data_IF_874818686610
#
_entry.id   IF_874818686610
#
_cell.length_a   1.000
_cell.length_b   1.000
_cell.length_c   1.000
_cell.angle_alpha   90.00
_cell.angle_beta   90.00
_cell.angle_gamma   90.00
#
_symmetry.space_group_name_H-M   'P 1'
#
loop_
_entity.id
_entity.type
_entity.pdbx_description
1 polymer ?
#
# COMPACT_ATOMS: atom_id res chain seq x y z
N UNK A 1 -23.91 -5.96 -13.45
CA UNK A 1 -22.60 -5.07 -13.33
C UNK A 1 -22.39 -3.57 -12.61
N UNK A 2 -21.57 -3.33 -12.10
CA UNK A 2 -21.71 -1.94 -11.35
C UNK A 2 -21.31 -1.10 -12.70
N UNK A 3 -21.92 0.28 -13.13
CA UNK A 3 -21.41 0.69 -13.75
C UNK A 3 -21.66 2.41 -13.14
N UNK A 4 -20.32 2.92 -12.93
CA UNK A 4 -20.26 3.82 -12.19
C UNK A 4 -19.46 4.95 -13.33
N UNK A 5 -20.34 5.77 -12.92
CA UNK A 5 -19.65 7.32 -13.56
C UNK A 5 -18.36 8.02 -13.08
N UNK A 6 -17.36 8.07 -13.93
CA UNK A 6 -16.25 8.94 -13.33
C UNK A 6 -16.24 10.24 -13.25
N UNK A 7 -16.03 10.68 -11.89
CA UNK A 7 -15.89 12.28 -11.65
C UNK A 7 -14.67 12.92 -11.68
N UNK A 8 -14.14 13.97 -11.12
CA UNK A 8 -13.07 14.78 -11.14
C UNK A 8 -12.16 14.20 -10.22
N UNK A 9 -10.98 14.55 -9.92
CA UNK A 9 -9.80 13.89 -9.60
C UNK A 9 -9.90 14.72 -7.98
N UNK A 10 -9.97 13.38 -7.17
CA UNK A 10 -10.07 13.20 -5.37
C UNK A 10 -8.63 13.51 -5.21
N UNK A 11 -7.65 13.25 -5.91
CA UNK A 11 -6.40 12.89 -5.04
C UNK A 11 -5.48 12.59 -6.29
N UNK A 12 -4.58 13.34 -6.04
CA UNK A 12 -3.13 12.94 -7.00
C UNK A 12 -2.08 12.29 -6.17
N UNK A 13 -1.13 10.94 -6.24
CA UNK A 13 -0.25 10.70 -5.53
C UNK A 13 1.08 10.55 -6.29
N UNK A 14 2.05 10.14 -5.66
CA UNK A 14 3.46 10.05 -6.85
C UNK A 14 3.14 8.92 -7.71
N UNK A 15 2.38 7.84 -7.46
CA UNK A 15 1.96 7.00 -8.35
C UNK A 15 1.07 6.80 -9.07
N UNK A 16 0.10 6.84 -8.38
CA UNK A 16 -1.00 6.71 -8.69
C UNK A 16 -2.20 8.16 -8.58
N UNK A 17 -3.90 8.44 -9.42
CA UNK A 17 -4.64 9.19 -9.15
C UNK A 17 -6.02 8.13 -9.13
N UNK A 18 -6.73 9.39 -8.00
CA UNK A 18 -7.91 8.64 -7.40
C UNK A 18 -8.76 9.64 -8.10
N UNK A 19 -10.34 9.12 -8.48
CA UNK A 19 -11.56 9.74 -9.37
C UNK A 19 -12.80 9.09 -8.77
N UNK A 20 -13.14 10.86 -7.93
CA UNK A 20 -14.59 10.18 -7.53
C UNK A 20 -15.48 9.31 -8.22
N UNK A 21 -16.51 8.77 -7.71
CA UNK A 21 -17.67 8.20 -8.66
C UNK A 21 -19.33 8.50 -8.81
N UNK A 22 -20.10 8.20 -9.36
CA UNK A 22 -21.22 8.28 -8.97
C UNK A 22 -22.17 7.46 -7.88
N UNK A 23 -20.87 6.97 -7.18
CA UNK A 23 -20.94 6.19 -5.89
C UNK A 23 -20.29 6.30 -4.82
N UNK A 24 -20.38 7.18 -3.78
CA UNK A 24 -19.74 7.84 -3.00
C UNK A 24 -18.61 6.86 -2.21
N UNK A 25 -19.04 5.20 -2.12
CA UNK A 25 -18.35 4.38 -0.93
C UNK A 25 -17.34 4.00 -2.24
N UNK A 26 -17.22 3.93 -3.53
CA UNK A 26 -16.20 4.05 -4.79
C UNK A 26 -15.66 4.92 -5.35
N UNK A 27 -14.41 4.48 -5.74
CA UNK A 27 -13.49 5.23 -6.36
C UNK A 27 -12.85 4.60 -7.61
N UNK A 28 -12.29 5.53 -8.71
CA UNK A 28 -11.21 4.52 -9.81
C UNK A 28 -10.01 5.62 -9.38
N UNK A 29 -8.99 3.80 -9.42
CA UNK A 29 -8.39 4.34 -9.21
C UNK A 29 -7.18 4.03 -10.69
N UNK A 30 -6.64 5.03 -11.12
CA UNK A 30 -5.63 5.09 -12.11
C UNK A 30 -4.33 4.63 -11.78
N UNK A 31 -3.21 3.97 -12.40
CA UNK A 31 -2.17 3.57 -12.76
C UNK A 31 -1.38 4.81 -13.42
N UNK A 32 -0.30 5.43 -12.46
CA UNK A 32 0.83 6.27 -13.28
C UNK A 32 1.83 5.61 -13.50
N UNK A 33 2.68 5.98 -14.95
CA UNK A 33 3.86 5.40 -15.29
C UNK A 33 5.25 6.22 -14.93
N UNK A 34 4.47 7.82 -13.77
CA UNK A 34 5.79 8.03 -12.85
C UNK A 34 6.55 7.17 -12.26
N UNK A 35 7.51 7.31 -12.01
CA UNK A 35 8.79 7.04 -10.67
C UNK A 35 8.86 7.75 -10.18
N UNK A 36 9.15 7.56 -8.75
CA UNK A 36 10.07 8.53 -7.83
C UNK A 36 11.02 7.40 -7.09
N UNK A 37 11.98 7.95 -6.92
CA UNK A 37 13.19 7.66 -5.83
C UNK A 37 13.50 9.03 -4.76
N UNK A 38 13.94 8.32 -3.35
CA UNK A 38 14.50 9.47 -2.43
C UNK A 38 13.39 10.48 -1.84
N UNK A 39 12.31 9.82 -1.37
CA UNK A 39 11.15 10.83 -0.90
C UNK A 39 10.74 11.75 -1.98
N UNK A 40 11.11 11.82 -3.29
CA UNK A 40 10.90 12.28 -4.63
C UNK A 40 11.31 13.34 -4.97
N UNK A 41 13.07 13.06 -4.53
CA UNK A 41 13.88 13.85 -5.46
C UNK A 41 14.02 13.15 -6.44
N UNK A 42 14.16 12.00 -7.00
CA UNK A 42 14.16 11.67 -8.40
C UNK A 42 12.77 11.66 -8.80
N UNK A 43 12.65 11.97 -9.99
CA UNK A 43 11.05 11.57 -10.90
C UNK A 43 11.65 11.02 -12.05
N UNK A 44 11.10 10.32 -12.46
CA UNK A 44 11.23 9.88 -14.16
C UNK A 44 10.00 9.18 -14.61
N UNK A 45 9.80 8.94 -16.37
CA UNK A 45 8.99 8.25 -16.59
C UNK A 45 9.23 7.40 -17.08
N UNK A 46 8.42 5.97 -16.40
CA UNK A 46 8.56 4.70 -17.56
C UNK A 46 7.98 4.45 -17.65
N UNK A 47 7.82 4.25 -19.32
CA UNK A 47 6.20 3.84 -20.32
C UNK A 47 5.69 2.51 -20.06
N UNK A 48 4.62 2.17 -20.00
CA UNK A 48 4.12 1.21 -19.57
C UNK A 48 4.02 0.56 -18.54
N UNK A 49 4.65 1.22 -17.32
CA UNK A 49 5.02 1.31 -15.55
C UNK A 49 3.45 1.15 -15.15
N UNK A 50 2.60 2.12 -15.35
CA UNK A 50 0.98 2.25 -14.69
C UNK A 50 0.48 0.85 -14.91
N UNK A 51 0.61 0.33 -16.71
CA UNK A 51 0.21 -1.31 -16.58
C UNK A 51 0.62 -2.39 -16.43
N UNK A 52 1.73 -2.62 -16.16
CA UNK A 52 1.76 -3.60 -15.46
C UNK A 52 2.00 -3.53 -14.34
N UNK A 53 2.04 -2.46 -13.54
CA UNK A 53 1.81 -2.18 -11.67
C UNK A 53 0.01 -2.42 -11.54
N UNK A 54 -1.15 -2.01 -12.44
CA UNK A 54 -2.10 -2.07 -12.75
C UNK A 54 -2.16 -3.96 -12.40
N UNK A 55 -1.82 -3.94 -13.20
CA UNK A 55 -2.30 -5.92 -14.00
C UNK A 55 -1.42 -6.25 -12.78
N UNK A 56 -0.30 -6.51 -11.87
CA UNK A 56 0.69 -7.15 -11.42
C UNK A 56 -0.51 -7.25 -9.30
N UNK A 57 -0.96 -6.02 -9.78
CA UNK A 57 -2.13 -5.11 -8.69
C UNK A 57 -3.32 -6.09 -8.81
N UNK A 58 -3.97 -6.27 -9.53
CA UNK A 58 -5.21 -7.00 -9.93
C UNK A 58 -5.03 -8.52 -9.45
N UNK A 59 -4.07 -8.82 -10.06
CA UNK A 59 -3.67 -10.25 -9.79
C UNK A 59 -3.20 -10.57 -7.85
N UNK A 60 -2.28 -9.98 -7.93
CA UNK A 60 -2.18 -10.13 -6.48
C UNK A 60 -3.50 -10.21 -5.19
N UNK A 61 -4.53 -9.15 -5.69
CA UNK A 61 -5.84 -8.86 -4.93
C UNK A 61 -6.82 -9.69 -5.21
N UNK A 62 -6.33 -10.85 -6.21
CA UNK A 62 -7.38 -11.54 -6.56
C UNK A 62 -6.87 -12.88 -5.91
N UNK A 63 -5.86 -12.89 -5.78
CA UNK A 63 -4.85 -14.18 -4.73
C UNK A 63 -5.30 -14.06 -3.87
N UNK A 64 -4.98 -13.02 -3.20
CA UNK A 64 -5.49 -12.32 -1.47
C UNK A 64 -6.82 -12.68 -1.27
N UNK A 65 -7.83 -12.36 -2.36
CA UNK A 65 -9.39 -13.11 -2.04
C UNK A 65 -9.72 -14.07 -2.02
N UNK A 66 -8.86 -15.09 -2.63
CA UNK A 66 -9.03 -16.58 -2.43
C UNK A 66 -8.12 -16.89 -1.19
N UNK A 67 -7.59 -16.29 -0.88
CA UNK A 67 -7.08 -16.28 0.80
C UNK A 67 -8.03 -15.83 1.87
N UNK A 68 -8.98 -15.41 1.73
CA UNK A 68 -10.03 -14.73 2.21
C UNK A 68 -9.70 -13.72 3.16
N UNK A 69 -8.69 -12.70 2.55
CA UNK A 69 -8.32 -11.65 3.12
C UNK A 69 -9.21 -10.30 2.42
N UNK A 70 -9.82 -9.71 2.72
CA UNK A 70 -10.21 -8.71 2.33
C UNK A 70 -9.32 -7.50 1.65
N UNK A 71 -9.78 -7.12 0.52
CA UNK A 71 -9.19 -6.01 -0.03
C UNK A 71 -10.01 -4.51 -0.56
N UNK A 72 -9.68 -3.62 -1.10
CA UNK A 72 -10.71 -2.46 -1.56
C UNK A 72 -10.50 -2.76 -3.16
N UNK A 73 -10.34 -3.96 -3.44
CA UNK A 73 -10.33 -3.80 -4.65
C UNK A 73 -11.72 -4.85 -5.13
N UNK A 74 -12.68 -4.02 -6.04
CA UNK A 74 -13.84 -4.21 -6.70
C UNK A 74 -13.81 -5.01 -7.85
N UNK A 75 -13.00 -4.42 -8.63
CA UNK A 75 -12.42 -5.03 -10.03
C UNK A 75 -11.54 -3.77 -11.01
N UNK A 76 -11.16 -5.01 -11.77
CA UNK A 76 -10.29 -3.79 -13.00
C UNK A 76 -11.29 -3.63 -13.72
N UNK A 77 -11.13 -2.32 -14.34
CA UNK A 77 -11.96 -1.86 -15.49
C UNK A 77 -10.93 -2.02 -17.01
N UNK A 78 -9.62 -1.76 -16.78
CA UNK A 78 -8.96 -1.71 -18.18
C UNK A 78 -7.09 -1.71 -17.92
N UNK A 79 -6.33 -1.66 -18.78
CA UNK A 79 -5.01 -2.13 -18.61
C UNK A 79 -4.40 -0.70 -17.04
N UNK A 80 -5.28 0.47 -16.73
CA UNK A 80 -4.67 1.24 -16.09
C UNK A 80 -5.23 1.67 -14.93
N UNK A 81 -6.78 1.15 -15.01
CA UNK A 81 -8.01 1.58 -14.21
C UNK A 81 -8.05 0.39 -13.30
N UNK A 82 -9.13 0.25 -11.98
CA UNK A 82 -9.63 -0.24 -11.14
C UNK A 82 -10.53 0.42 -10.42
N UNK A 83 -11.85 -0.09 -9.92
CA UNK A 83 -12.73 0.07 -8.80
C UNK A 83 -12.14 0.25 -7.87
N UNK A 84 -12.05 0.50 -6.87
CA UNK A 84 -12.04 -0.08 -5.05
C UNK A 84 -12.71 0.92 -4.58
N UNK A 85 -13.10 0.17 -3.27
CA UNK A 85 -14.20 0.66 -2.07
C UNK A 85 -12.93 2.09 -1.44
N UNK A 86 -13.53 3.09 -0.94
CA UNK A 86 -13.63 4.31 -0.47
C UNK A 86 -13.27 3.88 0.79
N UNK A 87 -11.72 4.04 1.53
CA UNK A 87 -11.22 3.71 2.56
C UNK A 87 -10.64 5.25 3.08
N UNK A 88 -11.35 5.11 4.76
CA UNK A 88 -10.19 5.69 5.75
C UNK A 88 -8.87 4.92 5.72
N UNK A 89 -7.96 5.64 5.30
CA UNK A 89 -6.44 5.19 5.47
C UNK A 89 -5.54 5.22 6.96
N UNK A 90 -5.30 4.66 7.09
CA UNK A 90 -4.48 4.23 8.43
C UNK A 90 -2.89 5.44 8.25
N UNK A 91 -2.94 6.06 8.96
CA UNK A 91 -1.17 7.02 8.70
C UNK A 91 0.05 6.15 9.42
N UNK A 92 -0.08 4.78 8.87
CA UNK A 92 0.44 3.78 9.17
C UNK A 92 0.93 2.83 7.98
N UNK A 93 2.38 2.49 7.32
CA UNK A 93 2.91 1.87 6.55
C UNK A 93 3.22 0.33 7.15
N UNK A 94 2.75 -1.06 6.98
CA UNK A 94 3.18 -2.31 7.44
C UNK A 94 4.28 -2.95 6.39
N UNK A 95 5.40 -2.99 6.95
CA UNK A 95 6.57 -3.55 6.28
C UNK A 95 7.12 -4.99 6.55
N UNK A 96 6.68 -6.15 5.99
CA UNK A 96 7.11 -7.28 6.37
C UNK A 96 8.48 -7.68 5.70
N UNK A 97 9.59 -8.58 6.32
CA UNK A 97 11.14 -9.04 5.87
C UNK A 97 11.10 -10.36 6.02
N UNK A 98 11.09 -10.57 5.19
CA UNK A 98 11.60 -12.28 5.36
C UNK A 98 13.42 -12.04 5.20
N UNK A 99 13.76 -11.04 4.58
CA UNK A 99 15.63 -11.18 4.27
C UNK A 99 15.88 -9.99 4.69
N UNK A 100 16.71 -9.36 5.07
CA UNK A 100 17.48 -8.42 5.54
C UNK A 100 17.88 -7.56 3.85
N UNK A 101 17.41 -6.48 3.57
CA UNK A 101 17.16 -5.51 2.49
C UNK A 101 16.93 -4.14 2.64
N UNK A 102 17.26 -3.36 2.54
CA UNK A 102 16.64 -1.68 2.69
C UNK A 102 16.96 -1.21 3.78
N UNK A 103 16.50 -0.14 4.24
CA UNK A 103 16.82 0.34 5.70
C UNK A 103 16.98 -0.74 6.96
N UNK A 104 16.94 -1.50 7.06
CA UNK A 104 16.74 -2.02 8.23
C UNK A 104 18.35 -2.38 8.32
N UNK A 105 18.73 -2.99 6.91
CA UNK A 105 20.60 -3.17 6.76
C UNK A 105 21.34 -1.46 7.10
N UNK A 106 20.74 -0.93 6.54
CA UNK A 106 21.41 0.29 7.30
C UNK A 106 20.95 0.45 9.17
N UNK A 107 20.29 0.53 9.34
CA UNK A 107 20.14 0.82 10.69
C UNK A 107 20.61 -0.02 12.00
N UNK A 108 20.69 -1.56 11.52
CA UNK A 108 21.19 -2.16 12.68
C UNK A 108 22.74 -3.01 12.21
N UNK A 109 23.41 -2.55 10.73
CA UNK A 109 24.47 -3.20 10.45
C UNK A 109 24.02 -4.78 9.84
N UNK A 110 23.07 -5.09 9.07
CA UNK A 110 23.12 -6.38 9.24
C UNK A 110 23.02 -6.52 7.61
N UNK A 111 23.92 -7.73 7.13
CA UNK A 111 24.17 -7.86 5.52
C UNK A 111 23.23 -8.30 5.06
N UNK A 112 23.29 -7.77 3.40
CA UNK A 112 21.81 -7.71 2.96
C UNK A 112 22.15 -9.23 2.38
N UNK A 113 20.78 -9.56 2.18
CA UNK A 113 20.54 -11.01 2.13
C UNK A 113 20.20 -11.94 3.41
N UNK A 114 20.74 -11.80 4.30
CA UNK A 114 20.73 -12.29 5.83
C UNK A 114 18.96 -12.61 5.79
N UNK A 115 19.16 -13.83 5.85
CA UNK A 115 17.53 -14.61 6.32
C UNK A 115 17.10 -14.55 7.03
N UNK A 116 16.40 -13.84 7.97
CA UNK A 116 15.70 -14.08 9.09
C UNK A 116 14.58 -15.43 9.36
N UNK A 117 15.25 -15.67 10.65
CA UNK A 117 14.39 -17.58 11.42
C UNK A 117 12.99 -16.91 11.42
N UNK A 118 12.21 -16.09 11.53
CA UNK A 118 11.23 -15.70 11.37
C UNK A 118 10.86 -14.19 10.47
N UNK A 119 9.16 -13.83 10.07
CA UNK A 119 9.70 -12.87 9.37
C UNK A 119 9.35 -11.92 10.23
N UNK A 120 9.73 -10.43 10.12
CA UNK A 120 9.77 -9.20 10.58
C UNK A 120 8.80 -8.52 10.21
N UNK A 121 8.11 -7.69 11.12
CA UNK A 121 6.87 -7.14 11.03
C UNK A 121 7.72 -5.71 11.13
N UNK A 122 8.00 -4.71 10.90
CA UNK A 122 7.80 -3.34 10.80
C UNK A 122 6.80 -1.85 11.04
N UNK A 123 6.58 -1.33 11.88
CA UNK A 123 5.27 -0.54 11.31
C UNK A 123 6.44 1.08 11.17
N UNK A 124 5.88 1.88 10.28
CA UNK A 124 6.30 3.55 10.12
C UNK A 124 5.63 4.63 10.20
N UNK A 125 5.34 5.38 10.82
CA UNK A 125 4.42 6.62 10.48
C UNK A 125 4.29 6.94 9.03
N UNK A 126 3.30 7.53 8.24
CA UNK A 126 3.48 7.86 7.18
C UNK A 126 3.33 9.37 6.93
N UNK A 127 4.53 10.22 6.97
CA UNK A 127 4.76 11.19 7.50
C UNK A 127 5.89 11.45 6.20
N UNK A 128 6.04 12.29 5.19
CA UNK A 128 7.33 12.22 4.27
C UNK A 128 8.06 13.10 4.76
N UNK A 129 7.52 14.28 5.84
CA UNK A 129 8.48 15.30 6.32
C UNK A 129 9.17 14.67 7.27
N UNK A 130 8.91 13.88 8.06
CA UNK A 130 9.53 13.20 9.23
C UNK A 130 10.27 11.81 8.57
N UNK A 131 10.13 11.69 6.86
CA UNK A 131 11.17 10.54 6.39
C UNK A 131 10.53 9.25 7.05
N UNK A 132 9.00 9.22 7.65
CA UNK A 132 8.80 8.32 7.73
C UNK A 132 9.50 6.90 8.79
N UNK A 133 9.22 7.61 10.12
CA UNK A 133 9.87 7.05 11.17
C UNK A 133 9.13 5.35 11.52
N UNK A 134 10.17 4.45 11.96
CA UNK A 134 10.14 3.50 12.67
C UNK A 134 9.48 3.86 13.96
N UNK A 135 8.20 3.14 14.17
CA UNK A 135 7.00 3.26 15.57
C UNK A 135 6.82 1.79 15.94
N UNK A 136 6.73 2.07 16.85
CA UNK A 136 6.16 0.61 17.68
C UNK A 136 4.62 0.65 18.21
N UNK A 137 4.06 -0.05 17.93
CA UNK A 137 2.45 -0.13 18.43
C UNK A 137 1.88 0.32 19.42
N UNK A 138 2.82 0.41 20.74
CA UNK A 138 2.29 1.56 22.08
C UNK A 138 2.32 3.26 21.82
N UNK A 139 2.95 3.40 20.56
CA UNK A 139 3.06 4.57 19.88
C UNK A 139 1.98 4.68 18.99
N UNK A 140 1.63 3.72 18.25
CA UNK A 140 0.59 4.15 17.05
C UNK A 140 -0.69 4.20 18.16
N UNK A 141 -1.01 3.30 19.48
CA UNK A 141 -2.30 3.07 20.02
C UNK A 141 -2.12 4.46 21.05
N UNK A 142 -0.94 5.00 21.17
CA UNK A 142 -1.22 6.41 22.05
C UNK A 142 -1.28 7.30 21.52
N UNK A 143 -1.13 7.78 19.88
CA UNK A 143 -1.39 8.37 19.04
C UNK A 143 -2.75 8.76 18.44
N UNK A 144 -3.57 7.51 18.62
CA UNK A 144 -4.83 7.02 18.17
C UNK A 144 -5.17 6.63 16.85
N UNK A 145 -3.43 6.39 15.96
CA UNK A 145 -3.70 5.76 14.33
C UNK A 145 -4.28 5.26 13.61
N UNK A 146 -4.72 3.63 14.80
CA UNK A 146 -4.81 2.21 14.89
C UNK A 146 -5.02 1.99 15.88
N UNK A 147 -5.97 1.77 16.66
CA UNK A 147 -6.64 0.86 17.89
C UNK A 147 -5.77 -0.38 17.97
N UNK A 148 -5.71 -0.83 19.05
CA UNK A 148 -5.22 -2.51 19.23
C UNK A 148 -6.18 -3.57 18.54
N UNK A 149 -7.45 -3.23 18.30
CA UNK A 149 -8.08 -4.33 18.09
C UNK A 149 -7.48 -4.48 16.32
N UNK A 150 -7.54 -3.43 15.35
CA UNK A 150 -7.06 -3.07 14.18
C UNK A 150 -6.06 -3.39 14.00
N UNK A 151 -4.71 -3.18 14.82
CA UNK A 151 -3.58 -3.74 14.66
C UNK A 151 -3.39 -5.14 14.73
N UNK A 152 -3.89 -5.95 15.63
CA UNK A 152 -4.07 -7.50 15.42
C UNK A 152 -4.56 -7.90 14.62
N UNK A 153 -5.82 -7.52 14.16
CA UNK A 153 -5.87 -7.91 12.19
C UNK A 153 -5.37 -8.25 11.33
N UNK A 154 -5.17 -6.30 11.62
CA UNK A 154 -3.76 -6.31 10.36
C UNK A 154 -2.43 -7.08 10.60
N UNK A 155 -2.10 -7.77 11.83
CA UNK A 155 -0.77 -8.71 11.95
C UNK A 155 -1.22 -10.58 11.51
N UNK A 156 -2.80 -10.44 11.83
CA UNK A 156 -3.12 -11.65 11.29
C UNK A 156 -3.20 -11.62 9.93
N UNK A 157 -4.07 -10.41 9.09
CA UNK A 157 -3.83 -10.65 8.04
C UNK A 157 -2.36 -10.69 7.08
N UNK A 158 -1.52 -10.57 7.44
CA UNK A 158 -0.36 -10.01 7.18
C UNK A 158 0.49 -11.64 8.08
N UNK A 159 0.14 -12.28 8.61
CA UNK A 159 0.51 -13.50 8.88
C UNK A 159 -0.14 -14.85 8.34
N UNK A 160 -0.93 -14.31 7.58
CA UNK A 160 -2.33 -15.25 6.61
C UNK A 160 -1.38 -15.44 5.18
N UNK A 161 -0.50 -14.21 4.77
CA UNK A 161 0.20 -14.04 3.48
C UNK A 161 1.57 -14.70 3.62
N UNK A 162 2.27 -15.36 5.08
CA UNK A 162 3.29 -15.66 5.17
C UNK A 162 3.66 -17.23 4.25
#
# INVERSE_FOLDING_TARGET
>A
MIELEKFDKMYEGKAKILYETSDPNYLIQYFKDDITAGNGEKKDTLAKKGIYNQSICTTIYEYLSECKIDTHLIKSINDREQIVKKLSIFPIEVIIRNHAAGSICRRYNIKKGYKFSSPLLELFYKDDSLNDPLVIDALVTEMGWCNNYELRERYRETDTCR
#
